data_IF_768434216718
#
_entry.id   IF_768434216718
#
_cell.length_a   1.000
_cell.length_b   1.000
_cell.length_c   1.000
_cell.angle_alpha   90.00
_cell.angle_beta   90.00
_cell.angle_gamma   90.00
#
_symmetry.space_group_name_H-M   'P 1'
#
loop_
_entity.id
_entity.type
_entity.pdbx_description
1 polymer ?
#
# COMPACT_ATOMS: atom_id res chain seq x y z
N UNK A 1 4.04 7.58 12.90
CA UNK A 1 3.74 8.90 12.28
C UNK A 1 2.16 9.13 12.59
N UNK A 2 2.47 10.46 12.76
CA UNK A 2 1.10 11.39 13.64
C UNK A 2 0.62 12.76 11.95
N UNK A 3 -0.41 12.78 12.03
CA UNK A 3 -0.97 13.57 11.45
C UNK A 3 -0.96 13.36 9.44
N UNK A 4 -0.38 14.82 8.95
CA UNK A 4 0.83 14.84 7.46
C UNK A 4 2.06 13.93 7.21
N UNK A 5 2.41 13.49 8.15
CA UNK A 5 3.33 12.76 8.18
C UNK A 5 3.07 11.13 7.83
N UNK A 6 2.44 10.80 8.23
CA UNK A 6 2.05 9.44 7.92
C UNK A 6 1.53 9.29 6.25
N UNK A 7 1.66 10.13 5.24
CA UNK A 7 1.21 9.88 4.27
C UNK A 7 2.76 9.96 2.92
N UNK A 8 3.75 9.98 3.92
CA UNK A 8 5.23 10.23 3.25
C UNK A 8 5.58 8.83 2.74
N UNK A 9 6.10 8.69 1.53
CA UNK A 9 6.98 7.81 1.13
C UNK A 9 7.56 6.83 2.26
N UNK A 10 8.15 7.39 3.34
CA UNK A 10 9.31 7.02 4.16
C UNK A 10 8.62 6.19 4.71
N UNK A 11 7.14 6.69 5.35
CA UNK A 11 6.56 6.25 6.21
C UNK A 11 6.01 4.84 6.10
N UNK A 12 5.73 4.50 4.52
CA UNK A 12 5.29 3.48 3.74
C UNK A 12 6.05 2.70 3.75
N UNK A 13 7.33 2.74 3.26
CA UNK A 13 8.91 2.07 3.49
C UNK A 13 8.58 0.96 5.35
N UNK A 14 8.53 2.12 5.86
CA UNK A 14 9.26 1.47 6.95
C UNK A 14 7.93 0.85 7.97
N UNK A 15 6.57 0.87 7.43
CA UNK A 15 5.89 0.30 7.96
C UNK A 15 5.54 -1.13 7.12
N UNK A 16 5.87 -1.47 5.44
CA UNK A 16 5.98 -2.28 4.84
C UNK A 16 7.06 -3.19 5.20
N UNK A 17 8.13 -2.96 5.85
CA UNK A 17 9.23 -3.96 6.35
C UNK A 17 8.84 -4.15 7.86
N UNK A 18 8.04 -3.85 8.73
CA UNK A 18 7.88 -4.04 9.98
C UNK A 18 6.56 -5.06 9.69
N UNK A 19 5.97 -5.09 8.42
CA UNK A 19 4.99 -5.93 8.40
C UNK A 19 5.29 -7.12 7.77
N UNK A 20 6.67 -6.91 6.90
CA UNK A 20 7.18 -8.47 6.41
C UNK A 20 7.93 -8.77 7.19
N UNK A 21 8.36 -8.14 8.30
CA UNK A 21 9.33 -8.97 9.23
C UNK A 21 8.90 -10.08 9.83
N UNK A 22 7.49 -9.38 10.51
CA UNK A 22 6.30 -9.90 11.28
C UNK A 22 5.86 -11.48 10.33
N UNK A 23 5.79 -11.29 9.36
CA UNK A 23 5.13 -12.19 8.28
C UNK A 23 6.12 -13.56 7.83
N UNK A 24 7.48 -12.64 7.88
CA UNK A 24 8.81 -13.51 7.60
C UNK A 24 8.87 -15.28 9.19
N UNK A 25 8.02 -14.16 10.40
CA UNK A 25 8.41 -15.37 11.29
C UNK A 25 7.75 -16.04 11.93
N UNK A 26 6.14 -15.51 10.70
CA UNK A 26 5.63 -16.77 10.58
C UNK A 26 5.54 -18.06 9.13
N UNK A 27 6.24 -17.50 8.57
CA UNK A 27 7.08 -18.94 7.81
C UNK A 27 6.55 -18.32 6.33
N UNK A 28 6.18 -16.69 5.72
CA UNK A 28 5.47 -16.52 4.96
C UNK A 28 6.80 -15.94 3.53
N UNK A 29 6.72 -17.12 2.32
CA UNK A 29 7.76 -16.43 1.58
C UNK A 29 7.01 -15.83 0.26
N UNK A 30 5.80 -16.04 0.20
CA UNK A 30 5.13 -15.78 -1.31
C UNK A 30 4.06 -15.37 -0.78
N UNK A 31 3.70 -13.47 -1.53
CA UNK A 31 2.70 -12.89 -1.27
C UNK A 31 1.95 -12.34 -2.83
N UNK A 32 0.74 -12.19 -2.78
CA UNK A 32 -0.07 -11.36 -3.95
C UNK A 32 -0.42 -10.09 -3.18
N UNK A 33 0.21 -9.08 -3.88
CA UNK A 33 0.14 -7.58 -3.35
C UNK A 33 -1.56 -7.19 -3.97
N UNK A 34 -2.07 -6.67 -3.45
CA UNK A 34 -3.79 -6.22 -3.59
C UNK A 34 -3.60 -4.55 -3.26
N UNK A 35 -3.43 -3.67 -4.19
CA UNK A 35 -3.31 -2.79 -3.95
C UNK A 35 -4.62 -1.72 -3.89
N UNK A 36 -5.21 -0.48 -3.10
CA UNK A 36 -5.93 -0.04 -3.16
C UNK A 36 -5.62 1.48 -3.47
N UNK A 37 -6.27 2.01 -3.99
CA UNK A 37 -6.09 3.94 -4.29
C UNK A 37 -4.67 3.96 -4.94
N UNK A 38 -4.71 5.53 -5.72
CA UNK A 38 -3.76 5.74 -5.94
C UNK A 38 -3.25 6.49 -4.74
N UNK A 39 -2.11 6.54 -3.81
CA UNK A 39 -1.18 7.27 -2.83
C UNK A 39 0.02 7.12 -3.04
N UNK A 40 0.89 8.04 -2.75
CA UNK A 40 2.14 8.37 -2.44
C UNK A 40 2.75 7.00 -2.09
N UNK A 41 2.42 6.49 -1.41
CA UNK A 41 3.06 5.15 -0.90
C UNK A 41 3.09 3.98 -1.37
N UNK A 42 2.49 3.54 -2.34
CA UNK A 42 1.92 2.28 -3.16
C UNK A 42 3.57 2.10 -3.81
N UNK A 43 4.01 2.66 -4.62
CA UNK A 43 5.36 2.07 -5.05
C UNK A 43 6.18 1.26 -4.50
N UNK A 44 6.69 2.61 -3.40
CA UNK A 44 7.40 2.20 -2.06
C UNK A 44 7.14 1.11 -1.17
N UNK A 45 5.60 1.24 -0.92
CA UNK A 45 5.43 -0.24 0.14
C UNK A 45 5.82 -1.27 -0.90
N UNK A 46 5.26 -1.88 -1.84
CA UNK A 46 5.38 -2.78 -3.01
C UNK A 46 7.01 -3.45 -2.93
N UNK A 47 8.22 -2.24 -3.10
CA UNK A 47 9.37 -2.00 -3.43
C UNK A 47 10.24 -2.35 -1.95
N UNK A 48 9.75 -2.27 -1.19
CA UNK A 48 10.28 -2.64 0.29
C UNK A 48 9.97 -4.08 0.50
N UNK A 49 8.46 -4.60 0.16
CA UNK A 49 8.25 -5.84 0.41
C UNK A 49 9.28 -6.64 -0.27
N UNK A 50 9.39 -6.26 -1.56
CA UNK A 50 10.49 -7.19 -2.50
C UNK A 50 11.75 -6.96 -2.07
N UNK A 51 12.03 -6.06 -1.12
CA UNK A 51 13.60 -5.79 -0.59
C UNK A 51 13.68 -6.42 0.51
N UNK A 52 12.56 -7.18 1.81
CA UNK A 52 12.63 -7.43 2.75
C UNK A 52 12.81 -8.89 2.35
N UNK A 53 12.82 -9.67 1.40
CA UNK A 53 12.73 -11.18 0.94
C UNK A 53 11.71 -12.00 1.06
N UNK A 54 10.60 -11.07 0.71
CA UNK A 54 9.35 -12.04 0.31
C UNK A 54 9.11 -11.84 -1.06
N UNK A 55 8.82 -12.67 -1.90
CA UNK A 55 8.64 -12.82 -3.54
C UNK A 55 7.34 -12.78 -3.35
N UNK A 56 7.20 -11.62 -4.37
CA UNK A 56 6.17 -10.60 -4.66
C UNK A 56 5.90 -11.49 -6.02
N UNK A 57 4.58 -12.30 -6.03
CA UNK A 57 4.40 -13.17 -7.03
C UNK A 57 3.28 -12.71 -7.93
N UNK A 58 2.34 -11.43 -6.98
CA UNK A 58 1.60 -10.98 -8.41
C UNK A 58 1.21 -9.69 -8.01
N UNK A 59 0.66 -8.46 -8.67
CA UNK A 59 0.34 -7.36 -8.28
C UNK A 59 -0.82 -7.01 -9.04
N UNK A 60 -2.07 -6.65 -7.84
CA UNK A 60 -3.59 -6.61 -8.67
C UNK A 60 -3.81 -5.29 -8.02
N UNK A 61 -4.55 -4.29 -8.38
CA UNK A 61 -4.81 -3.30 -8.41
C UNK A 61 -6.75 -3.39 -8.26
N UNK A 62 -6.78 -3.26 -7.22
CA UNK A 62 -8.03 -3.32 -6.63
C UNK A 62 -8.98 -2.07 -6.45
N UNK A 63 -8.45 -0.75 -6.76
CA UNK A 63 -8.61 0.56 -6.72
C UNK A 63 -10.44 0.07 -7.16
N UNK A 64 -11.78 0.91 -6.36
CA UNK A 64 -12.92 0.66 -6.50
C UNK A 64 -13.20 1.50 -7.76
N UNK A 65 -13.69 1.28 -9.10
CA UNK A 65 -14.07 2.04 -9.86
C UNK A 65 -15.90 1.84 -9.78
N UNK A 66 -16.31 2.96 -9.35
CA UNK A 66 -18.29 2.69 -9.09
C UNK A 66 -18.42 2.93 -10.59
N UNK A 67 -19.61 2.11 -11.03
CA UNK A 67 -20.65 2.78 -12.02
C UNK A 67 -21.76 3.24 -11.51
N UNK A 68 -21.90 4.44 -12.06
CA UNK A 68 -22.58 5.69 -11.58
C UNK A 68 -22.99 5.35 -10.11
N UNK A 69 -22.64 5.07 -9.46
CA UNK A 69 -22.85 4.84 -7.84
C UNK A 69 -23.05 6.62 -6.76
N UNK A 70 -22.62 6.38 -5.48
CA UNK A 70 -22.55 7.72 -4.69
C UNK A 70 -22.03 8.78 -5.25
N UNK A 71 -23.13 9.62 -5.39
CA UNK A 71 -22.37 11.05 -5.59
C UNK A 71 -21.23 11.33 -5.29
N UNK A 72 -19.77 11.62 -5.97
CA UNK A 72 -18.30 12.41 -4.91
C UNK A 72 -18.47 13.78 -4.33
N UNK A 73 -18.07 13.85 -3.33
CA UNK A 73 -18.42 15.55 -2.75
C UNK A 73 -17.85 16.49 -3.46
N UNK A 74 -18.68 17.54 -3.41
CA UNK A 74 -18.45 18.90 -4.48
C UNK A 74 -17.01 18.65 -4.16
N UNK A 75 -16.32 19.77 -5.74
CA UNK A 75 -15.18 19.96 -5.88
C UNK A 75 -15.01 21.12 -4.67
N UNK A 76 -14.30 20.90 -3.92
CA UNK A 76 -13.58 22.00 -2.92
C UNK A 76 -13.05 23.63 -3.49
N UNK A 77 -13.63 24.47 -3.52
CA UNK A 77 -13.06 25.66 -3.41
C UNK A 77 -11.71 26.42 -3.10
N UNK A 78 -10.49 25.87 -2.85
CA UNK A 78 -9.08 26.45 -2.30
C UNK A 78 -8.78 27.03 -3.14
#
# INVERSE_FOLDING_TARGET
FKGSRKSTPFAAQLAAEQAALRAMEHGVRKVDVLVRGPGSGRETAIRSLAATGIEVAGIKDVTPIPHNGCRPKKRRRV
#
